data_IF_260001247501
#
_entry.id   IF_260001247501
#
_cell.length_a   1.000
_cell.length_b   1.000
_cell.length_c   1.000
_cell.angle_alpha   90.00
_cell.angle_beta   90.00
_cell.angle_gamma   90.00
#
_symmetry.space_group_name_H-M   'P 1'
#
loop_
_entity.id
_entity.type
_entity.pdbx_description
1 polymer ?
#
# COMPACT_ATOMS: atom_id res chain seq x y z
N UNK A 1 1.89 -3.48 3.94
CA UNK A 1 2.53 -2.27 4.23
C UNK A 1 3.12 -1.78 5.24
N UNK A 2 2.72 -1.33 6.23
CA UNK A 2 2.99 -0.58 7.46
C UNK A 2 4.65 -0.77 7.94
N UNK A 3 5.03 -2.31 7.81
CA UNK A 3 6.31 -2.40 8.54
C UNK A 3 7.08 -2.99 7.15
N UNK A 4 6.90 -2.85 6.11
CA UNK A 4 7.57 -2.91 4.89
C UNK A 4 7.87 -2.28 4.30
N UNK A 5 7.46 -0.58 4.84
CA UNK A 5 7.56 0.47 3.95
C UNK A 5 9.13 0.72 4.24
N UNK A 6 9.71 1.68 3.17
CA UNK A 6 10.88 2.14 3.75
C UNK A 6 11.00 3.60 4.52
N UNK A 7 9.94 4.47 4.51
CA UNK A 7 9.31 5.39 5.08
C UNK A 7 9.31 5.20 6.76
N UNK A 8 8.93 6.35 7.20
CA UNK A 8 8.75 5.85 9.09
C UNK A 8 6.71 6.28 8.96
N UNK A 9 6.33 5.58 9.75
CA UNK A 9 4.58 5.77 9.88
C UNK A 9 4.77 6.35 11.68
N UNK A 10 3.15 7.19 11.73
CA UNK A 10 2.84 7.75 12.64
C UNK A 10 2.58 7.01 13.80
N UNK A 11 3.15 6.79 14.72
CA UNK A 11 2.70 6.09 16.49
C UNK A 11 2.29 7.67 16.82
N UNK A 12 1.61 7.26 18.26
CA UNK A 12 1.55 8.42 19.41
C UNK A 12 2.87 8.99 19.96
N UNK A 13 3.94 7.70 19.80
CA UNK A 13 4.95 8.26 20.54
C UNK A 13 5.71 9.64 19.48
N UNK A 14 5.61 9.52 18.45
CA UNK A 14 6.11 9.98 17.18
C UNK A 14 6.58 9.22 16.33
N UNK A 15 6.95 9.85 14.50
CA UNK A 15 7.17 8.84 14.03
C UNK A 15 8.27 7.77 14.52
N UNK A 16 7.76 6.95 13.97
CA UNK A 16 8.15 5.60 14.11
C UNK A 16 9.36 5.24 12.66
N UNK A 17 10.20 4.59 12.64
CA UNK A 17 11.42 3.57 11.57
C UNK A 17 10.22 2.81 11.28
N UNK A 18 9.94 1.76 9.81
CA UNK A 18 9.29 0.65 9.86
C UNK A 18 10.34 0.01 9.57
N UNK A 19 10.15 -1.55 9.81
CA UNK A 19 10.99 -2.48 9.82
C UNK A 19 11.54 -2.78 8.04
N UNK A 20 11.00 -2.20 7.20
CA UNK A 20 11.55 -2.25 5.72
C UNK A 20 12.33 -0.84 5.66
N UNK A 21 12.43 0.77 6.17
CA UNK A 21 13.73 1.68 6.41
C UNK A 21 14.99 1.07 7.16
N UNK A 22 14.73 -0.03 8.14
CA UNK A 22 15.97 -0.32 8.79
C UNK A 22 16.81 -1.69 7.95
N UNK A 23 15.88 -1.95 7.22
CA UNK A 23 16.58 -3.43 6.27
C UNK A 23 16.81 -2.86 4.84
N UNK A 24 16.50 -1.50 4.41
CA UNK A 24 17.06 -1.20 3.39
C UNK A 24 18.24 -0.16 3.58
N UNK A 25 18.23 0.51 4.92
CA UNK A 25 19.45 1.44 5.02
C UNK A 25 20.71 0.29 5.89
N UNK A 26 20.35 -0.99 6.11
CA UNK A 26 21.58 -2.02 6.23
C UNK A 26 21.87 -2.57 4.92
N UNK A 27 21.12 -2.93 4.28
CA UNK A 27 21.36 -3.74 2.86
C UNK A 27 20.25 -3.17 1.84
N UNK A 28 21.00 -1.83 1.29
CA UNK A 28 20.79 -1.24 0.60
C UNK A 28 20.30 -1.57 -0.81
N UNK A 29 20.82 -2.38 -1.36
CA UNK A 29 21.06 -3.30 -2.27
C UNK A 29 20.19 -4.50 -2.80
N UNK A 30 20.05 -5.11 -1.42
CA UNK A 30 19.37 -6.62 -1.05
C UNK A 30 17.90 -6.46 -0.60
N UNK A 31 17.55 -5.14 -0.52
CA UNK A 31 15.69 -4.77 0.46
C UNK A 31 14.76 -4.58 -0.85
N UNK A 32 14.30 -5.30 -1.08
CA UNK A 32 12.78 -4.74 -2.06
C UNK A 32 12.08 -4.95 -1.30
N UNK A 33 10.78 -3.61 -1.25
CA UNK A 33 9.59 -3.52 -0.88
C UNK A 33 8.83 -3.34 -1.96
N UNK A 34 7.60 -3.81 -1.60
CA UNK A 34 6.36 -4.05 -2.48
C UNK A 34 5.35 -3.58 -1.34
N UNK A 35 3.95 -2.84 -1.93
CA UNK A 35 3.49 -2.19 -1.39
C UNK A 35 1.86 -3.11 -1.84
N UNK A 36 0.97 -3.33 -0.87
CA UNK A 36 -0.37 -4.17 -1.52
C UNK A 36 -1.11 -3.06 -1.39
N UNK A 37 -2.44 -2.76 -2.26
CA UNK A 37 -3.29 -1.54 -2.28
C UNK A 37 -4.32 -2.54 -2.87
N UNK A 38 -5.59 -2.13 -2.26
CA UNK A 38 -6.98 -2.86 -3.11
C UNK A 38 -8.13 -1.60 -3.21
N UNK A 39 -8.90 -2.22 -3.73
CA UNK A 39 -9.54 -0.87 -4.90
C UNK A 39 -10.79 -0.92 -3.88
N UNK A 40 -12.15 -2.20 -3.69
CA UNK A 40 -13.01 -2.53 -3.08
C UNK A 40 -12.99 -4.11 -2.44
N UNK A 41 -13.85 -4.35 -1.99
CA UNK A 41 -14.72 -5.63 -1.45
C UNK A 41 -14.62 -4.94 0.36
N UNK A 42 -14.38 -6.72 0.84
CA UNK A 42 -14.33 -6.68 2.29
C UNK A 42 -13.50 -7.51 2.63
N UNK A 43 -13.02 -7.20 3.83
CA UNK A 43 -11.53 -7.55 4.84
C UNK A 43 -11.69 -7.97 5.81
N UNK A 44 -11.08 -9.17 6.69
CA UNK A 44 -11.09 -9.65 7.57
C UNK A 44 -9.84 -8.43 9.09
N UNK A 45 -10.63 -7.74 9.79
CA UNK A 45 -9.51 -7.21 10.63
C UNK A 45 -8.93 -8.33 11.55
N UNK A 46 -8.13 -8.25 12.76
CA UNK A 46 -7.21 -9.04 13.22
C UNK A 46 -8.35 -9.65 14.54
N UNK A 47 -9.84 -9.06 14.96
CA UNK A 47 -10.23 -10.04 15.06
C UNK A 47 -11.28 -10.66 14.87
N UNK A 48 -11.04 -10.81 13.53
CA UNK A 48 -11.48 -11.78 12.33
C UNK A 48 -12.97 -11.25 12.01
N UNK A 49 -13.43 -9.70 12.34
CA UNK A 49 -14.23 -9.32 12.01
C UNK A 49 -14.47 -9.23 10.56
N UNK A 50 -15.29 -9.56 9.92
CA UNK A 50 -15.43 -9.08 8.04
C UNK A 50 -15.85 -7.82 8.24
N UNK A 51 -15.31 -6.54 7.88
CA UNK A 51 -15.96 -5.30 7.40
C UNK A 51 -15.76 -5.00 5.77
N UNK A 52 -16.81 -4.42 5.48
CA UNK A 52 -16.75 -3.61 4.17
C UNK A 52 -15.73 -2.42 4.22
N UNK A 53 -14.80 -2.34 2.64
CA UNK A 53 -13.86 -1.28 2.90
C UNK A 53 -14.65 -0.14 2.63
N UNK A 54 -14.20 1.17 2.64
CA UNK A 54 -14.77 2.44 2.54
C UNK A 54 -14.20 2.66 1.36
N UNK A 55 -15.32 3.75 0.71
CA UNK A 55 -14.95 3.85 -0.81
C UNK A 55 -13.51 4.73 -1.07
N UNK A 56 -12.68 4.26 -2.37
CA UNK A 56 -11.41 4.62 -2.35
C UNK A 56 -11.62 6.25 -2.75
N UNK A 57 -10.72 7.14 -1.90
CA UNK A 57 -10.82 8.76 -2.56
C UNK A 57 -10.71 8.95 -4.06
N UNK A 58 -11.14 9.63 -4.17
CA UNK A 58 -11.42 10.47 -6.07
C UNK A 58 -10.04 11.51 -5.84
N UNK A 59 -9.08 11.08 -6.76
CA UNK A 59 -7.82 11.25 -7.30
C UNK A 59 -6.77 10.64 -6.46
N UNK A 60 -7.30 9.62 -5.47
CA UNK A 60 -6.23 8.45 -4.48
C UNK A 60 -5.54 7.86 -5.37
N UNK A 61 -4.77 6.89 -4.76
CA UNK A 61 -4.04 5.93 -5.00
C UNK A 61 -4.87 4.69 -6.13
N UNK A 62 -5.42 4.03 -5.49
CA UNK A 62 -6.16 3.18 -5.31
C UNK A 62 -7.44 3.37 -6.59
N UNK A 63 -7.97 4.53 -6.78
CA UNK A 63 -8.59 4.96 -8.13
C UNK A 63 -7.98 5.29 -9.19
N UNK A 64 -6.60 5.83 -8.85
CA UNK A 64 -5.49 6.20 -9.98
C UNK A 64 -5.32 4.83 -10.58
N UNK A 65 -5.22 3.69 -9.23
CA UNK A 65 -4.89 1.80 -10.12
C UNK A 65 -5.81 1.94 -10.78
N UNK A 66 -7.25 2.00 -9.83
CA UNK A 66 -8.39 1.58 -10.68
C UNK A 66 -8.48 2.02 -12.13
N UNK A 67 -8.33 2.64 -12.60
CA UNK A 67 -8.60 3.81 -14.12
C UNK A 67 -7.51 2.76 -15.04
N UNK A 68 -6.72 1.81 -14.30
CA UNK A 68 -5.92 1.10 -15.40
C UNK A 68 -6.73 0.00 -15.97
N UNK A 69 -7.87 -0.40 -15.19
CA UNK A 69 -9.00 -1.48 -15.71
C UNK A 69 -8.69 -2.76 -15.82
N UNK A 70 -7.32 -3.18 -14.55
CA UNK A 70 -7.11 -4.57 -14.35
C UNK A 70 -7.66 -5.23 -13.40
N UNK A 71 -7.94 -6.32 -13.12
CA UNK A 71 -8.52 -7.10 -12.16
C UNK A 71 -7.54 -7.14 -10.76
N UNK A 72 -6.08 -7.32 -11.12
CA UNK A 72 -4.87 -7.27 -10.79
C UNK A 72 -3.90 -6.77 -11.37
N UNK A 73 -2.76 -6.18 -10.56
CA UNK A 73 -1.61 -5.46 -11.46
C UNK A 73 -0.42 -5.46 -10.32
N UNK A 74 0.80 -4.93 -11.45
CA UNK A 74 1.86 -5.15 -10.40
C UNK A 74 2.63 -4.15 -11.43
N UNK A 75 2.85 -2.93 -10.63
CA UNK A 75 3.60 -1.81 -11.18
C UNK A 75 4.77 -1.66 -10.79
N UNK A 76 5.80 -1.06 -11.30
CA UNK A 76 7.31 -1.10 -10.94
C UNK A 76 7.24 0.49 -10.95
N UNK A 77 8.40 1.21 -10.24
CA UNK A 77 7.41 2.44 -9.66
C UNK A 77 9.33 3.40 -9.97
N UNK A 78 10.54 2.27 -10.04
CA UNK A 78 11.90 2.89 -10.59
C UNK A 78 11.91 2.98 -12.39
N UNK A 79 10.51 3.32 -12.88
CA UNK A 79 10.43 3.40 -14.88
C UNK A 79 11.18 4.53 -15.28
N UNK A 80 10.85 5.09 -16.18
CA UNK A 80 11.29 6.23 -16.69
C UNK A 80 10.74 7.67 -15.93
N UNK A 81 11.13 8.57 -16.54
CA UNK A 81 11.22 9.89 -15.86
C UNK A 81 9.14 10.33 -15.35
N UNK A 82 8.43 9.85 -16.16
CA UNK A 82 7.31 10.55 -16.10
C UNK A 82 6.42 9.19 -14.73
N UNK A 83 7.05 8.09 -15.26
CA UNK A 83 6.36 7.05 -13.66
C UNK A 83 7.32 7.48 -12.18
N UNK A 84 8.46 8.06 -12.09
CA UNK A 84 9.29 8.56 -11.06
C UNK A 84 8.34 9.71 -10.65
N UNK A 85 8.47 10.70 -11.70
CA UNK A 85 7.50 12.08 -10.74
C UNK A 85 6.16 11.48 -10.70
N UNK A 86 5.61 10.52 -10.93
CA UNK A 86 4.26 10.28 -10.57
C UNK A 86 4.16 9.58 -9.17
N UNK A 87 5.09 8.57 -8.73
CA UNK A 87 5.73 8.12 -7.81
C UNK A 87 6.25 8.73 -6.97
N UNK A 88 6.77 10.22 -6.56
CA UNK A 88 6.62 11.01 -6.02
C UNK A 88 5.57 12.27 -5.26
N UNK A 89 4.47 12.11 -6.10
CA UNK A 89 3.53 12.79 -5.81
C UNK A 89 2.71 11.95 -4.39
N UNK A 90 2.49 12.76 -3.49
CA UNK A 90 1.05 12.32 -2.80
C UNK A 90 -0.34 12.71 -2.87
N UNK A 91 -0.53 11.14 -2.55
CA UNK A 91 -2.01 10.22 -2.84
C UNK A 91 -2.45 10.32 -1.39
N UNK A 92 -3.75 9.97 -1.43
CA UNK A 92 -4.75 9.85 -0.44
C UNK A 92 -4.89 8.30 -0.67
N UNK A 93 -4.87 7.47 -0.03
CA UNK A 93 -4.80 5.68 -0.08
C UNK A 93 -6.17 5.10 1.16
N UNK A 94 -6.53 4.26 0.88
CA UNK A 94 -6.65 3.41 1.79
C UNK A 94 -5.81 2.36 2.76
N UNK A 95 -5.49 3.01 3.84
CA UNK A 95 -4.83 1.98 4.98
C UNK A 95 -5.78 0.94 5.37
N UNK A 96 -5.39 -0.42 5.07
CA UNK A 96 -6.23 -1.24 5.11
C UNK A 96 -7.28 -1.44 5.06
N UNK A 97 -8.02 -0.69 3.52
CA UNK A 97 -9.55 -0.69 3.28
C UNK A 97 -10.43 0.14 4.66
N UNK A 98 -9.85 0.57 5.51
CA UNK A 98 -10.91 1.38 6.53
C UNK A 98 -11.07 2.57 6.75
N UNK A 99 -9.00 3.12 6.62
CA UNK A 99 -9.20 4.79 6.80
C UNK A 99 -8.27 5.21 5.76
N UNK A 100 -8.63 6.56 5.85
CA UNK A 100 -7.49 7.24 4.78
C UNK A 100 -6.69 7.86 5.35
N UNK A 101 -5.55 7.82 4.41
CA UNK A 101 -4.48 8.39 4.94
C UNK A 101 -3.03 8.51 3.48
N UNK A 102 -2.69 9.22 3.72
CA UNK A 102 -1.04 9.43 2.81
C UNK A 102 -0.13 9.77 2.65
N UNK A 103 0.47 9.45 1.74
CA UNK A 103 1.92 8.77 0.62
C UNK A 103 1.97 8.92 0.06
N UNK A 104 3.44 9.00 -0.63
CA UNK A 104 4.30 9.07 -1.93
C UNK A 104 4.81 7.44 -2.69
N UNK A 105 4.29 6.87 -3.25
CA UNK A 105 4.66 5.40 -3.24
C UNK A 105 5.94 5.47 -3.51
N UNK A 106 6.37 6.16 -4.46
CA UNK A 106 7.90 6.14 -5.22
C UNK A 106 9.05 6.17 -3.56
N UNK A 107 8.22 6.67 -2.59
CA UNK A 107 9.46 6.99 -1.18
C UNK A 107 9.13 5.85 -0.27
N UNK A 108 8.32 5.20 -0.48
CA UNK A 108 7.39 4.27 0.71
C UNK A 108 7.68 2.33 -0.08
N UNK A 109 8.06 2.59 -0.97
CA UNK A 109 8.32 1.15 -2.14
C UNK A 109 8.35 1.08 -3.06
N UNK A 110 9.53 0.42 -3.78
CA UNK A 110 10.17 0.20 -5.24
C UNK A 110 9.03 -0.25 -5.94
N UNK A 111 7.99 -1.03 -6.07
CA UNK A 111 7.39 -1.34 -6.47
C UNK A 111 5.40 -1.68 -5.69
N UNK A 112 4.51 -1.66 -6.32
CA UNK A 112 2.81 -1.73 -5.78
C UNK A 112 2.23 -2.90 -6.65
N UNK A 113 1.77 -3.66 -5.64
CA UNK A 113 0.98 -4.65 -6.03
C UNK A 113 -0.66 -4.43 -5.79
N UNK A 114 -1.55 -3.99 -7.38
CA UNK A 114 -3.45 -3.74 -6.71
C UNK A 114 -4.30 -4.92 -7.21
N UNK A 115 -4.99 -5.37 -6.20
CA UNK A 115 -6.06 -5.70 -6.32
C UNK A 115 -7.39 -5.37 -6.30
N UNK A 116 -8.38 -5.24 -7.66
CA UNK A 116 -9.39 -4.01 -7.27
C UNK A 116 -10.48 -4.90 -6.62
N UNK A 117 -10.38 -5.97 -6.54
CA UNK A 117 -11.83 -6.59 -5.70
C UNK A 117 -10.91 -7.93 -4.39
N UNK A 118 -11.28 -7.60 -3.59
CA UNK A 118 -10.67 -9.01 -2.28
C UNK A 118 -12.02 -9.05 -1.64
N UNK A 119 -12.03 -10.30 -1.22
CA UNK A 119 -12.73 -11.23 0.36
C UNK A 119 -11.89 -11.46 0.96
N UNK A 120 -12.37 -11.06 2.08
CA UNK A 120 -11.94 -11.83 3.77
C UNK A 120 -11.11 -13.41 3.23
N UNK A 121 -10.17 -13.31 4.36
CA UNK A 121 -9.38 -14.44 4.69
C UNK A 121 -10.08 -15.22 4.74
N UNK A 122 -10.10 -16.92 3.80
CA UNK A 122 -10.85 -17.79 4.73
C UNK A 122 -9.98 -18.35 5.95
N UNK A 123 -9.90 -18.82 6.79
CA UNK A 123 -9.18 -19.22 7.91
C UNK A 123 -9.89 -20.60 8.05
N UNK A 124 -9.09 -21.24 7.42
CA UNK A 124 -9.47 -22.71 7.57
C UNK A 124 -8.80 -23.18 8.96
N UNK A 125 -9.43 -23.63 10.02
CA UNK A 125 -8.46 -23.90 11.00
C UNK A 125 -8.45 -25.76 10.53
N UNK A 126 -7.30 -26.27 10.99
CA UNK A 126 -6.70 -27.72 10.65
C UNK A 126 -7.84 -28.06 12.31
#
# INVERSE_FOLDING_TARGET
>A
NDHARHGAWATPAGPARAAGSLLRAAYPDDTYSIGLFMGSGSIADNSRQIRQMIPAPEGGLEHALAGAGTAAGYLLLDGGRAARAWAERRFPYLRAGLAIDTLAPGREFDALIYADRVSPAAYRLP
#
